data_IF_577611154629
#
_entry.id   IF_577611154629
#
_cell.length_a   1.000
_cell.length_b   1.000
_cell.length_c   1.000
_cell.angle_alpha   90.00
_cell.angle_beta   90.00
_cell.angle_gamma   90.00
#
_symmetry.space_group_name_H-M   'P 1'
#
loop_
_entity.id
_entity.type
_entity.pdbx_description
1 polymer ?
#
# COMPACT_ATOMS: atom_id res chain seq x y z
N UNK A 1 -23.77 12.38 0.12
CA UNK A 1 -23.30 11.47 -1.37
C UNK A 1 -23.64 9.67 -1.11
N UNK A 2 -24.35 9.54 -2.11
CA UNK A 2 -24.52 7.96 -1.73
C UNK A 2 -24.10 6.95 -2.94
N UNK A 3 -23.56 7.45 -3.89
CA UNK A 3 -22.58 6.40 -4.98
C UNK A 3 -20.84 7.11 -4.29
N UNK A 4 -20.68 5.82 -4.53
CA UNK A 4 -19.32 5.36 -3.94
C UNK A 4 -18.51 4.29 -4.95
N UNK A 5 -17.34 4.82 -5.33
CA UNK A 5 -16.57 3.58 -6.01
C UNK A 5 -14.88 3.68 -6.27
N UNK A 6 -14.41 2.96 -6.75
CA UNK A 6 -12.95 3.26 -7.08
C UNK A 6 -12.22 1.93 -8.57
N UNK A 7 -11.33 2.97 -9.05
CA UNK A 7 -11.06 2.55 -10.51
C UNK A 7 -9.78 1.70 -9.82
N UNK A 8 -9.54 0.42 -10.03
CA UNK A 8 -8.23 -0.60 -9.59
C UNK A 8 -7.53 -0.64 -10.40
N UNK A 9 -7.93 -0.79 -11.45
CA UNK A 9 -6.98 -0.94 -12.58
C UNK A 9 -7.47 0.14 -13.57
N UNK A 10 -6.89 0.91 -14.57
CA UNK A 10 -6.99 1.27 -15.84
C UNK A 10 -5.58 1.18 -16.85
N UNK A 11 -5.56 0.40 -18.00
CA UNK A 11 -4.73 -0.07 -18.53
C UNK A 11 -5.33 0.80 -20.17
N UNK A 12 -4.53 0.20 -21.27
CA UNK A 12 -4.74 0.57 -22.34
C UNK A 12 -5.53 -0.08 -23.23
N UNK A 13 -6.63 -1.19 -22.64
CA UNK A 13 -7.36 -1.62 -23.00
C UNK A 13 -9.10 -2.14 -22.85
N UNK A 14 -8.72 -2.02 -20.67
CA UNK A 14 -9.03 -2.43 -19.96
C UNK A 14 -9.45 -1.60 -18.91
N UNK A 15 -10.28 -1.23 -18.30
CA UNK A 15 -10.86 -0.35 -17.31
C UNK A 15 -11.68 -1.47 -16.03
N UNK A 16 -10.95 -1.52 -14.59
CA UNK A 16 -11.61 -2.81 -13.79
C UNK A 16 -11.70 -1.75 -12.11
N UNK A 17 -12.85 -2.15 -11.63
CA UNK A 17 -12.57 -1.81 -10.56
C UNK A 17 -14.27 -1.76 -9.83
N UNK A 18 -15.25 -0.72 -8.69
CA UNK A 18 -16.42 -1.35 -8.92
C UNK A 18 -16.86 0.34 -8.23
N UNK A 19 -18.10 0.36 -8.27
CA UNK A 19 -19.34 1.29 -8.05
C UNK A 19 -20.22 1.21 -7.11
N UNK A 20 -20.94 1.96 -6.12
CA UNK A 20 -21.89 1.07 -5.70
C UNK A 20 -22.94 2.72 -4.77
N UNK A 21 -23.91 2.31 -5.08
CA UNK A 21 -25.07 3.60 -4.03
C UNK A 21 -25.85 3.07 -2.92
N UNK A 22 -25.58 3.44 -2.05
CA UNK A 22 -25.66 3.29 -0.69
C UNK A 22 -27.29 3.49 -0.28
N UNK A 23 -27.55 4.62 -1.10
CA UNK A 23 -29.31 5.04 -1.51
C UNK A 23 -30.11 4.18 -2.23
N UNK A 24 -29.48 3.35 -3.04
CA UNK A 24 -30.15 2.24 -4.10
C UNK A 24 -29.24 0.83 -3.68
N UNK A 25 -28.87 0.43 -2.95
CA UNK A 25 -27.71 -0.97 -2.50
C UNK A 25 -28.26 -2.09 -3.70
N UNK A 26 -29.52 -2.17 -4.13
CA UNK A 26 -29.49 -3.04 -5.03
C UNK A 26 -29.70 -3.10 -6.73
N UNK A 27 -29.11 -1.10 -6.63
CA UNK A 27 -29.00 -0.78 -8.33
C UNK A 27 -27.34 -1.17 -8.94
N UNK A 28 -27.17 -1.46 -10.16
CA UNK A 28 -26.36 -1.86 -11.05
C UNK A 28 -26.18 -0.82 -11.52
N UNK A 29 -25.03 0.13 -11.54
CA UNK A 29 -24.68 1.42 -12.03
C UNK A 29 -24.19 1.12 -13.41
N UNK A 30 -24.61 1.77 -14.21
CA UNK A 30 -23.75 2.19 -14.93
C UNK A 30 -22.29 3.06 -14.75
N UNK A 31 -21.24 2.68 -15.79
CA UNK A 31 -19.80 3.34 -15.51
C UNK A 31 -19.43 3.47 -16.72
N UNK A 32 -18.88 4.63 -17.12
CA UNK A 32 -18.51 5.42 -18.12
C UNK A 32 -17.20 5.39 -17.89
N UNK A 33 -16.24 5.36 -19.34
CA UNK A 33 -14.88 5.72 -19.14
C UNK A 33 -14.76 6.41 -20.22
N UNK A 34 -14.06 7.88 -19.87
CA UNK A 34 -13.90 9.19 -20.78
C UNK A 34 -12.73 10.15 -21.08
N UNK A 35 -12.19 10.43 -21.67
CA UNK A 35 -11.09 11.68 -21.77
C UNK A 35 -11.76 13.10 -21.72
N UNK A 36 -12.00 13.70 -21.00
CA UNK A 36 -12.67 14.93 -20.93
C UNK A 36 -14.09 14.87 -21.39
N UNK A 37 -14.32 15.59 -22.96
CA UNK A 37 -15.87 15.02 -22.98
C UNK A 37 -15.70 13.83 -24.46
N UNK A 38 -14.79 13.15 -24.86
CA UNK A 38 -15.13 12.13 -25.87
C UNK A 38 -15.22 10.76 -24.65
N UNK A 39 -16.26 10.21 -24.83
CA UNK A 39 -16.90 9.04 -24.49
C UNK A 39 -15.96 7.75 -25.31
N UNK A 40 -15.18 6.63 -24.32
CA UNK A 40 -14.68 5.79 -25.38
C UNK A 40 -15.46 4.31 -24.45
N UNK A 41 -16.06 3.84 -23.73
CA UNK A 41 -16.83 2.99 -23.19
C UNK A 41 -17.78 3.03 -21.84
N UNK A 42 -18.84 2.06 -22.09
CA UNK A 42 -19.30 1.98 -21.04
C UNK A 42 -20.04 0.03 -20.48
N UNK A 43 -20.12 0.28 -18.98
CA UNK A 43 -20.86 -1.19 -18.53
C UNK A 43 -21.32 -1.37 -17.50
N UNK A 44 -21.75 -2.25 -16.47
CA UNK A 44 -22.59 -2.07 -15.63
C UNK A 44 -21.85 -2.61 -14.33
N UNK A 45 -21.59 -2.32 -13.04
CA UNK A 45 -21.22 -2.21 -12.06
C UNK A 45 -21.75 -3.42 -11.01
N UNK A 46 -21.87 -5.09 -12.13
CA UNK A 46 -22.72 -6.12 -11.66
C UNK A 46 -22.20 -7.34 -11.26
N UNK A 47 -20.29 -7.40 -11.72
CA UNK A 47 -19.54 -8.77 -11.17
C UNK A 47 -19.71 -8.68 -9.96
N UNK A 48 -19.80 -10.12 -9.40
CA UNK A 48 -19.82 -10.58 -8.35
C UNK A 48 -18.78 -10.33 -7.58
N UNK A 49 -18.36 -10.16 -6.56
CA UNK A 49 -17.05 -9.97 -5.31
C UNK A 49 -16.60 -10.06 -4.21
N UNK A 50 -15.87 -11.14 -4.01
CA UNK A 50 -16.77 -11.49 -2.53
C UNK A 50 -15.71 -10.79 -1.47
N UNK A 51 -14.96 -9.76 -2.09
CA UNK A 51 -14.54 -8.90 -1.01
C UNK A 51 -15.23 -8.16 -0.64
N UNK A 52 -15.95 -7.23 -2.14
CA UNK A 52 -17.08 -6.51 -1.74
C UNK A 52 -18.03 -6.74 -0.48
N UNK A 53 -18.34 -8.10 -1.07
CA UNK A 53 -19.16 -8.42 0.21
C UNK A 53 -19.17 -8.31 1.43
N UNK A 54 -17.90 -9.14 1.65
CA UNK A 54 -17.36 -9.15 3.33
C UNK A 54 -17.08 -7.87 3.93
N UNK A 55 -16.58 -6.65 2.59
CA UNK A 55 -16.73 -5.26 3.43
C UNK A 55 -18.26 -4.67 3.24
N UNK A 56 -19.61 -5.71 3.12
CA UNK A 56 -21.22 -4.92 3.60
C UNK A 56 -21.00 -3.95 1.88
N UNK A 57 -20.49 -4.05 1.28
CA UNK A 57 -20.91 -3.29 -0.08
C UNK A 57 -22.50 -4.13 -0.53
N UNK A 58 -23.59 -3.87 -0.48
CA UNK A 58 -24.60 -4.15 -0.79
C UNK A 58 -24.11 -5.75 -0.74
N UNK A 59 -24.78 -6.15 -2.02
CA UNK A 59 -24.84 -7.72 -2.32
C UNK A 59 -23.28 -8.67 -3.05
N UNK A 60 -22.18 -7.47 -3.07
CA UNK A 60 -21.13 -7.64 -3.07
C UNK A 60 -21.06 -7.97 -5.02
N UNK A 61 -22.26 -7.72 -5.57
CA UNK A 61 -22.45 -7.40 -6.76
C UNK A 61 -22.00 -6.11 -7.53
N UNK A 62 -20.99 -5.30 -7.23
CA UNK A 62 -21.01 -4.09 -7.72
C UNK A 62 -19.69 -3.80 -8.80
N UNK A 63 -18.79 -4.68 -9.12
CA UNK A 63 -17.30 -4.68 -9.41
C UNK A 63 -18.53 -4.54 -11.00
N UNK A 64 -16.98 -3.95 -11.86
CA UNK A 64 -16.88 -3.52 -13.36
C UNK A 64 -15.92 -3.61 -13.93
N UNK A 65 -15.70 -4.57 -15.59
CA UNK A 65 -14.68 -4.55 -16.27
C UNK A 65 -15.04 -3.95 -17.12
N UNK A 66 -14.70 -2.99 -18.15
CA UNK A 66 -15.42 -2.35 -18.85
C UNK A 66 -13.13 -2.87 -20.05
N UNK A 67 -14.17 -3.18 -20.66
CA UNK A 67 -12.84 -3.30 -22.13
C UNK A 67 -13.34 -1.58 -23.31
N UNK A 68 -12.39 -1.56 -23.71
CA UNK A 68 -11.89 0.01 -23.97
C UNK A 68 -11.43 -0.11 -25.81
N UNK A 69 -12.58 0.33 -26.58
CA UNK A 69 -12.42 -0.06 -27.53
C UNK A 69 -11.59 0.72 -28.63
N UNK A 70 -10.36 1.25 -27.89
CA UNK A 70 -9.09 2.10 -28.72
C UNK A 70 -8.55 0.84 -28.17
N UNK A 71 -7.19 0.37 -29.69
CA UNK A 71 -6.02 -0.50 -29.84
C UNK A 71 -5.19 -0.09 -28.45
N UNK A 72 -4.84 0.85 -28.57
CA UNK A 72 -3.70 1.16 -27.30
C UNK A 72 -4.49 2.83 -26.92
N UNK A 73 -4.03 2.90 -25.83
CA UNK A 73 -3.94 4.33 -25.38
C UNK A 73 -2.49 4.41 -25.00
N UNK A 74 -1.90 5.62 -24.81
CA UNK A 74 -0.98 6.38 -24.77
C UNK A 74 -0.64 6.26 -23.03
N UNK A 75 0.45 6.63 -22.43
CA UNK A 75 0.61 6.51 -21.29
C UNK A 75 0.18 7.98 -20.85
N UNK A 76 -0.29 8.84 -21.48
CA UNK A 76 -0.97 10.42 -21.83
C UNK A 76 -2.80 10.54 -21.23
N UNK A 77 -3.04 9.74 -22.21
CA UNK A 77 -4.41 9.30 -22.35
C UNK A 77 -4.54 8.50 -21.41
N UNK A 78 -3.92 7.35 -20.80
CA UNK A 78 -4.33 6.17 -19.86
C UNK A 78 -4.25 7.26 -18.47
N UNK A 79 -3.21 8.29 -18.10
CA UNK A 79 -3.20 9.35 -17.15
C UNK A 79 -4.76 10.34 -17.66
N UNK A 80 -5.24 10.81 -18.56
CA UNK A 80 -6.25 11.15 -18.60
C UNK A 80 -8.00 10.92 -18.38
N UNK A 81 -7.81 9.47 -18.45
CA UNK A 81 -8.78 8.98 -18.59
C UNK A 81 -9.73 9.02 -17.02
N UNK A 82 -10.74 9.26 -16.96
CA UNK A 82 -12.14 9.70 -16.21
C UNK A 82 -12.76 8.45 -16.44
N UNK A 83 -13.23 7.77 -14.99
CA UNK A 83 -14.38 7.12 -14.95
C UNK A 83 -15.44 7.49 -14.21
N UNK A 84 -16.73 7.53 -14.22
CA UNK A 84 -18.24 7.81 -13.83
C UNK A 84 -19.08 7.04 -13.52
N UNK A 85 -19.73 6.99 -12.45
CA UNK A 85 -20.60 6.17 -11.78
C UNK A 85 -22.02 7.08 -12.07
N UNK A 86 -23.35 6.42 -12.52
CA UNK A 86 -24.64 6.92 -12.92
C UNK A 86 -25.25 6.33 -12.32
N UNK A 87 -26.02 6.92 -11.31
CA UNK A 87 -27.16 6.85 -10.56
C UNK A 87 -28.07 7.76 -10.53
N UNK A 88 -29.32 6.87 -11.50
CA UNK A 88 -30.51 7.68 -12.30
C UNK A 88 -29.75 9.09 -12.62
N UNK A 89 -30.25 10.34 -12.16
CA UNK A 89 -29.63 11.66 -13.07
C UNK A 89 -28.40 12.03 -12.03
N UNK A 90 -27.92 11.52 -11.17
CA UNK A 90 -26.25 12.13 -10.80
C UNK A 90 -25.45 11.32 -11.27
N UNK A 91 -24.13 12.02 -11.97
CA UNK A 91 -22.68 11.75 -12.44
C UNK A 91 -22.01 11.58 -11.44
N UNK A 92 -21.37 10.50 -10.74
CA UNK A 92 -20.24 11.07 -9.81
C UNK A 92 -19.04 10.15 -10.48
N UNK A 93 -17.77 10.89 -10.35
CA UNK A 93 -16.54 10.93 -10.92
C UNK A 93 -16.27 9.87 -9.62
N UNK A 94 -15.89 8.35 -10.20
CA UNK A 94 -15.09 7.56 -9.19
C UNK A 94 -13.52 8.04 -9.01
N UNK A 95 -13.05 7.75 -7.92
CA UNK A 95 -11.74 8.19 -7.34
C UNK A 95 -10.85 7.08 -8.37
N UNK A 96 -9.69 7.37 -8.98
CA UNK A 96 -8.62 6.18 -9.66
C UNK A 96 -6.92 5.94 -8.57
N UNK A 97 -6.78 4.75 -8.74
CA UNK A 97 -5.29 4.45 -8.65
C UNK A 97 -4.86 4.80 -10.08
N UNK A 98 -4.27 5.93 -9.82
CA UNK A 98 -3.16 6.54 -11.49
C UNK A 98 -2.90 5.09 -11.60
N UNK A 99 -3.20 4.66 -12.47
CA UNK A 99 -3.17 3.71 -13.33
C UNK A 99 -1.37 3.08 -13.46
N UNK A 100 -1.36 2.11 -13.48
CA UNK A 100 0.09 1.35 -13.62
C UNK A 100 0.52 1.59 -14.48
N UNK A 101 1.82 1.92 -15.57
CA UNK A 101 1.47 1.30 -16.75
C UNK A 101 1.47 0.51 -17.27
N UNK A 102 1.58 -0.05 -18.53
CA UNK A 102 0.93 -1.06 -19.44
C UNK A 102 2.70 -1.39 -19.48
N UNK A 103 2.65 -3.17 -18.86
CA UNK A 103 3.74 -3.44 -18.94
C UNK A 103 4.67 -3.74 -19.72
N UNK A 104 5.25 -2.95 -20.37
CA UNK A 104 6.49 -3.14 -21.56
C UNK A 104 7.89 -3.14 -20.76
N UNK A 105 8.28 -4.29 -20.73
CA UNK A 105 9.28 -4.67 -20.14
C UNK A 105 10.22 -4.93 -21.60
N UNK A 106 10.85 -4.23 -22.47
CA UNK A 106 11.87 -4.61 -23.04
C UNK A 106 12.94 -4.86 -22.65
N UNK A 107 13.39 -5.87 -21.98
CA UNK A 107 14.79 -6.26 -21.49
C UNK A 107 15.55 -6.35 -22.53
N UNK A 108 15.99 -6.00 -23.52
CA UNK A 108 16.97 -5.75 -24.72
C UNK A 108 17.82 -4.20 -24.87
N UNK A 109 17.41 -3.88 -23.85
CA UNK A 109 18.30 -2.51 -23.47
C UNK A 109 19.81 -2.43 -22.37
N UNK A 110 21.36 -2.55 -23.55
CA UNK A 110 22.24 -2.14 -22.87
C UNK A 110 22.59 -0.90 -21.78
N UNK A 111 21.31 -0.59 -21.18
CA UNK A 111 21.49 0.13 -19.67
C UNK A 111 21.45 -0.85 -18.70
N UNK A 112 21.37 -2.00 -18.64
CA UNK A 112 21.58 -2.48 -17.42
C UNK A 112 23.01 -2.38 -16.53
N UNK A 113 23.02 -1.48 -16.05
CA UNK A 113 24.63 -0.84 -16.21
C UNK A 113 24.78 -0.60 -14.00
N UNK A 114 23.23 -0.06 -13.82
CA UNK A 114 23.46 0.57 -12.77
C UNK A 114 23.43 -0.47 -12.32
N UNK A 115 23.64 -0.57 -10.82
CA UNK A 115 22.96 -1.27 -9.09
C UNK A 115 21.39 -0.65 -8.46
N UNK A 116 21.54 0.77 -8.43
CA UNK A 116 20.77 2.01 -7.62
C UNK A 116 20.58 2.64 -8.50
N UNK A 117 19.74 3.46 -8.62
CA UNK A 117 19.25 4.62 -9.43
C UNK A 117 18.85 6.03 -8.40
N UNK A 118 19.72 7.07 -8.30
CA UNK A 118 20.19 7.90 -7.20
C UNK A 118 18.83 8.82 -8.30
N UNK A 119 18.76 9.09 -9.39
CA UNK A 119 17.42 9.88 -10.51
C UNK A 119 16.16 9.47 -9.75
N UNK A 120 15.79 8.63 -9.45
CA UNK A 120 14.69 8.45 -8.78
C UNK A 120 14.29 8.44 -6.76
N UNK A 121 13.54 9.59 -6.68
CA UNK A 121 12.72 9.88 -5.02
C UNK A 121 11.78 8.80 -4.90
N UNK A 122 11.78 7.76 -4.92
CA UNK A 122 10.36 6.98 -4.88
C UNK A 122 10.09 6.84 -2.80
N UNK A 123 8.99 6.74 -2.57
CA UNK A 123 8.41 6.66 -1.71
C UNK A 123 7.70 5.14 -0.96
N UNK A 124 8.37 4.39 0.11
CA UNK A 124 7.57 3.09 0.67
C UNK A 124 6.77 3.47 1.20
N UNK A 125 5.93 3.19 1.77
CA UNK A 125 4.54 3.36 2.67
C UNK A 125 4.53 1.91 3.29
N UNK A 126 5.07 2.06 4.69
CA UNK A 126 5.38 0.57 5.40
C UNK A 126 4.47 0.49 6.55
N UNK A 127 4.49 -0.94 7.07
CA UNK A 127 3.68 -0.68 8.46
C UNK A 127 2.62 -2.07 8.01
N UNK A 128 1.99 -2.14 9.66
CA UNK A 128 0.60 -3.44 9.52
C UNK A 128 -0.88 -3.22 8.88
N UNK A 129 -1.22 -4.16 7.90
CA UNK A 129 -2.49 -3.68 7.71
C UNK A 129 -3.33 -3.43 8.90
N UNK A 130 -4.54 -1.93 8.09
CA UNK A 130 -5.55 -1.34 9.17
C UNK A 130 -4.62 0.05 10.06
N UNK A 131 -3.22 0.09 9.53
CA UNK A 131 -2.99 1.28 10.05
C UNK A 131 -2.47 2.43 9.45
N UNK A 132 -3.21 2.58 8.85
CA UNK A 132 -3.60 4.17 7.83
C UNK A 132 -2.67 3.77 6.80
N UNK A 133 -1.73 3.00 6.40
CA UNK A 133 -1.36 2.87 4.84
C UNK A 133 -2.00 3.39 3.78
N UNK A 134 -3.21 3.30 3.53
CA UNK A 134 -3.94 3.54 2.27
C UNK A 134 -4.34 4.72 2.57
N UNK A 135 -4.87 5.62 3.71
CA UNK A 135 -4.67 6.95 3.84
C UNK A 135 -3.50 7.91 2.95
N UNK A 136 -2.40 7.05 3.80
CA UNK A 136 -1.33 7.97 3.34
C UNK A 136 -0.94 7.54 1.54
N UNK A 137 -0.80 7.00 1.46
CA UNK A 137 -1.22 6.41 -0.13
C UNK A 137 -1.95 6.79 -0.72
N UNK A 138 -3.37 7.29 -0.76
CA UNK A 138 -4.22 7.84 -1.23
C UNK A 138 -3.84 9.23 -1.58
N UNK A 139 -3.66 9.90 -0.06
CA UNK A 139 -3.26 11.31 -0.36
C UNK A 139 -2.35 12.07 -0.94
N UNK A 140 -0.91 10.85 -1.18
CA UNK A 140 0.14 11.09 -2.09
C UNK A 140 -0.15 10.94 -3.58
N UNK A 141 -0.83 10.43 -3.72
CA UNK A 141 -1.88 10.31 -5.37
C UNK A 141 -2.66 11.25 -5.38
N UNK A 142 -3.38 11.83 -4.73
CA UNK A 142 -3.94 12.82 -4.86
C UNK A 142 -3.16 14.78 -4.74
N UNK A 143 -1.90 14.01 -4.36
CA UNK A 143 -1.01 15.22 -4.29
C UNK A 143 -0.82 15.65 -5.74
N UNK A 144 -0.91 14.76 -6.84
CA UNK A 144 -0.26 14.83 -7.90
C UNK A 144 1.41 14.96 -7.55
N UNK A 145 1.99 14.74 -7.26
CA UNK A 145 3.72 14.85 -6.97
C UNK A 145 3.84 13.21 -6.95
N UNK A 146 3.41 12.35 -6.85
CA UNK A 146 3.74 10.66 -7.01
C UNK A 146 2.61 9.98 -7.63
N UNK A 147 3.14 9.00 -8.81
CA UNK A 147 2.61 7.73 -8.97
C UNK A 147 2.46 6.45 -8.33
N UNK A 148 1.76 5.77 -8.70
CA UNK A 148 1.94 4.50 -8.03
C UNK A 148 0.75 3.25 -7.61
N UNK A 149 0.77 2.29 -7.44
CA UNK A 149 -0.19 1.30 -7.06
C UNK A 149 -0.90 1.23 -5.64
N UNK A 150 -1.76 0.57 -5.69
CA UNK A 150 -2.41 0.08 -4.28
C UNK A 150 -1.57 -0.61 -3.46
N UNK A 151 -1.05 -1.72 -4.00
CA UNK A 151 -0.10 -2.83 -3.29
C UNK A 151 0.33 -3.12 -4.27
N UNK A 152 1.95 -2.84 -4.54
CA UNK A 152 3.03 -3.57 -5.97
C UNK A 152 3.30 -4.65 -5.71
N UNK A 153 3.85 -5.14 -4.70
CA UNK A 153 4.16 -6.27 -4.24
C UNK A 153 6.16 -6.73 -4.84
N UNK A 154 6.46 -5.76 -5.48
CA UNK A 154 7.45 -5.58 -6.11
C UNK A 154 8.89 -5.85 -5.01
N UNK A 155 8.86 -4.74 -4.08
CA UNK A 155 10.13 -5.35 -3.28
C UNK A 155 9.70 -6.93 -2.49
N UNK A 156 9.02 -6.85 -1.89
CA UNK A 156 8.69 -8.44 -1.44
C UNK A 156 9.05 -9.39 -2.24
N UNK A 157 8.87 -9.43 -3.40
CA UNK A 157 9.37 -10.26 -4.51
C UNK A 157 11.28 -9.92 -4.83
N UNK A 158 11.51 -8.70 -4.90
CA UNK A 158 13.23 -8.56 -5.11
C UNK A 158 13.71 -9.36 -3.72
N UNK A 159 13.44 -9.05 -2.63
CA UNK A 159 13.82 -9.27 -1.40
C UNK A 159 13.94 -10.70 -1.24
N UNK A 160 13.03 -11.57 -1.97
CA UNK A 160 12.76 -12.96 -1.50
C UNK A 160 13.73 -13.48 -2.75
N UNK A 161 13.58 -12.65 -3.88
CA UNK A 161 14.87 -13.46 -4.98
C UNK A 161 16.31 -13.93 -4.33
N UNK A 162 16.60 -12.47 -3.61
CA UNK A 162 17.79 -12.18 -3.78
C UNK A 162 18.24 -12.90 -2.20
N UNK A 163 17.02 -12.98 -1.53
CA UNK A 163 17.37 -13.93 -0.34
C UNK A 163 17.42 -15.62 -0.78
N UNK A 164 16.93 -15.59 -2.00
CA UNK A 164 16.88 -17.26 -2.34
C UNK A 164 17.87 -17.93 -2.76
N UNK A 165 18.44 -16.72 -3.68
CA UNK A 165 20.30 -16.76 -4.37
C UNK A 165 21.19 -17.37 -3.35
N UNK A 166 21.26 -16.14 -1.91
CA UNK A 166 22.05 -16.31 -1.36
C UNK A 166 21.71 -17.94 -0.10
N UNK A 167 20.75 -17.92 0.04
CA UNK A 167 20.69 -19.44 0.32
C UNK A 167 21.23 -20.08 -0.66
N UNK A 168 20.81 -20.29 -1.97
CA UNK A 168 21.29 -21.32 -2.69
C UNK A 168 22.59 -21.84 -2.69
N UNK A 169 23.72 -20.76 -2.75
CA UNK A 169 24.84 -20.73 -3.00
C UNK A 169 25.68 -20.53 -1.46
N UNK A 170 24.95 -20.75 -0.24
CA UNK A 170 25.59 -20.97 0.88
C UNK A 170 25.37 -22.83 0.69
N UNK A 171 24.50 -23.55 -0.15
CA UNK A 171 24.55 -24.66 -0.19
C UNK A 171 25.02 -25.78 -1.00
N UNK A 172 25.39 -24.63 -2.37
CA UNK A 172 25.91 -25.59 -3.54
C UNK A 172 27.33 -24.55 -3.58
N UNK A 173 27.21 -23.40 -3.49
CA UNK A 173 28.29 -22.89 -3.84
C UNK A 173 29.98 -22.99 -3.38
N UNK A 174 29.71 -24.10 -2.67
CA UNK A 174 31.08 -24.31 -2.14
C UNK A 174 31.51 -25.55 -2.71
N UNK A 175 31.11 -26.02 -3.50
CA UNK A 175 31.52 -27.42 -4.46
C UNK A 175 32.18 -27.00 -5.44
N UNK A 176 33.07 -26.94 -5.43
CA UNK A 176 34.02 -27.06 -7.04
C UNK A 176 33.94 -27.59 -8.04
N UNK A 177 32.96 -28.79 -7.77
CA UNK A 177 32.56 -29.82 -8.94
C UNK A 177 31.58 -28.89 -9.66
N UNK A 178 30.96 -28.16 -8.78
CA UNK A 178 29.50 -27.16 -9.81
C UNK A 178 29.93 -26.36 -11.35
N UNK A 179 29.52 -25.77 -11.67
CA UNK A 179 29.18 -24.43 -12.25
C UNK A 179 29.02 -23.86 -11.62
N UNK A 180 28.09 -23.73 -10.36
CA UNK A 180 27.54 -22.23 -10.03
C UNK A 180 28.87 -21.81 -8.99
N UNK A 181 30.07 -22.85 -8.49
CA UNK A 181 30.91 -22.21 -7.73
C UNK A 181 32.34 -21.66 -8.74
N UNK A 182 32.17 -21.45 -9.80
CA UNK A 182 32.55 -20.67 -10.54
C UNK A 182 31.90 -19.22 -11.11
N UNK A 183 31.40 -19.06 -10.65
CA UNK A 183 30.00 -17.95 -10.79
C UNK A 183 30.18 -17.20 -9.45
N UNK A 184 30.33 -16.34 -9.22
CA UNK A 184 30.63 -15.35 -7.77
C UNK A 184 29.30 -15.18 -7.46
N UNK A 185 28.49 -15.16 -6.51
CA UNK A 185 27.18 -14.90 -5.73
C UNK A 185 26.71 -13.88 -5.78
N UNK A 186 27.90 -12.27 -5.95
CA UNK A 186 27.51 -11.52 -6.02
C UNK A 186 27.10 -10.94 -7.52
N UNK A 187 27.47 -11.82 -8.72
CA UNK A 187 27.40 -11.24 -10.02
C UNK A 187 25.80 -11.38 -10.46
N UNK A 188 25.20 -12.75 -9.59
CA UNK A 188 23.66 -12.81 -9.61
C UNK A 188 22.94 -11.94 -8.84
N UNK A 189 23.27 -11.46 -7.78
CA UNK A 189 22.90 -10.59 -6.98
C UNK A 189 22.90 -9.00 -7.88
N UNK A 190 23.81 -8.35 -8.02
CA UNK A 190 23.84 -6.94 -9.20
C UNK A 190 23.12 -7.60 -10.39
N UNK A 191 23.16 -8.42 -10.94
CA UNK A 191 22.27 -8.53 -12.15
C UNK A 191 20.27 -8.32 -11.75
N UNK A 192 20.11 -9.04 -10.65
CA UNK A 192 18.87 -9.26 -9.93
C UNK A 192 18.25 -7.27 -9.80
N UNK A 193 19.64 -7.05 -9.02
CA UNK A 193 19.44 -5.24 -8.35
C UNK A 193 18.80 -4.92 -9.33
N UNK A 194 20.25 -4.71 -10.47
CA UNK A 194 19.75 -4.09 -12.12
C UNK A 194 18.40 -4.21 -12.80
N UNK A 195 17.80 -5.64 -12.63
CA UNK A 195 16.73 -5.77 -13.37
C UNK A 195 16.02 -5.04 -12.33
N UNK A 196 15.90 -5.57 -11.10
CA UNK A 196 14.61 -4.09 -10.32
C UNK A 196 15.02 -3.28 -10.84
N UNK A 197 16.08 -2.12 -10.65
CA UNK A 197 15.81 -0.62 -10.84
C UNK A 197 15.50 -0.40 -12.56
N UNK A 198 15.78 -1.27 -13.16
CA UNK A 198 15.35 -1.34 -14.66
C UNK A 198 13.64 -1.09 -14.99
N UNK A 199 13.01 -2.50 -14.68
CA UNK A 199 11.94 -2.62 -13.92
C UNK A 199 10.80 -1.40 -13.67
N UNK A 200 11.62 -0.91 -12.34
CA UNK A 200 10.67 0.07 -11.61
C UNK A 200 10.99 1.17 -12.53
N UNK A 201 12.14 1.73 -13.38
CA UNK A 201 12.03 2.37 -14.40
C UNK A 201 11.45 2.53 -15.17
N UNK A 202 10.70 1.45 -16.15
CA UNK A 202 10.12 1.15 -16.92
C UNK A 202 8.26 1.27 -16.49
N UNK A 203 8.30 0.74 -15.60
CA UNK A 203 6.89 0.86 -14.97
C UNK A 203 6.25 2.40 -14.94
N UNK A 204 7.32 2.90 -14.06
CA UNK A 204 6.86 4.63 -13.40
C UNK A 204 6.94 5.45 -14.51
N UNK A 205 8.00 5.88 -15.26
CA UNK A 205 8.55 6.77 -16.25
C UNK A 205 8.41 8.07 -15.21
N UNK A 206 8.79 8.20 -14.14
CA UNK A 206 9.02 9.38 -13.27
C UNK A 206 9.67 9.24 -12.56
N UNK A 207 10.50 10.49 -11.92
CA UNK A 207 11.46 10.25 -10.54
C UNK A 207 10.78 10.28 -9.09
N UNK A 208 9.01 10.49 -9.33
CA UNK A 208 8.66 10.36 -7.70
C UNK A 208 7.51 9.34 -7.87
N UNK A 209 7.70 8.23 -7.33
CA UNK A 209 6.29 6.94 -7.53
C UNK A 209 6.56 6.44 -5.88
N UNK A 210 5.80 5.89 -5.75
CA UNK A 210 5.27 5.02 -4.69
C UNK A 210 4.69 3.87 -4.64
N UNK A 211 5.11 2.76 -3.90
CA UNK A 211 4.96 1.24 -3.20
C UNK A 211 4.36 1.37 -1.89
N UNK A 212 3.28 0.90 -1.96
CA UNK A 212 2.82 0.49 -0.71
C UNK A 212 2.20 -1.06 -0.73
N UNK A 213 2.85 -1.92 0.32
CA UNK A 213 2.44 -3.02 1.00
C UNK A 213 2.93 -3.97 1.98
N UNK A 214 1.58 -3.96 2.83
CA UNK A 214 1.67 -3.99 4.43
C UNK A 214 1.59 -5.08 5.12
N UNK A 215 3.09 -6.02 4.48
CA UNK A 215 3.57 -7.05 5.08
C UNK A 215 4.97 -6.64 5.59
N UNK A 216 5.06 -7.90 6.24
CA UNK A 216 6.54 -8.05 7.32
C UNK A 216 7.59 -8.23 5.48
N UNK A 217 7.55 -8.56 4.82
CA UNK A 217 8.55 -8.84 3.75
C UNK A 217 8.74 -7.63 3.29
N UNK A 218 8.26 -6.73 2.94
CA UNK A 218 8.44 -5.44 2.76
C UNK A 218 9.13 -4.41 3.77
N UNK A 219 8.79 -4.54 5.02
CA UNK A 219 9.03 -3.86 5.91
C UNK A 219 11.42 -4.80 5.95
N UNK A 220 11.02 -5.70 5.95
CA UNK A 220 12.77 -6.27 5.60
C UNK A 220 13.04 -6.04 4.29
N UNK A 221 12.50 -5.49 3.35
CA UNK A 221 13.36 -5.39 2.19
C UNK A 221 13.81 -3.85 1.73
N UNK A 222 13.50 -2.92 3.08
CA UNK A 222 13.79 -1.32 3.51
C UNK A 222 15.31 -1.18 2.86
N UNK A 223 15.42 -2.18 3.36
CA UNK A 223 17.19 -1.55 3.31
C UNK A 223 17.94 -2.20 1.86
N UNK A 224 17.67 -2.42 1.32
CA UNK A 224 17.39 -3.22 -0.26
C UNK A 224 16.94 -2.08 -0.69
N UNK A 225 15.45 -1.48 -0.53
CA UNK A 225 14.91 -0.33 -1.30
C UNK A 225 15.82 0.88 -1.48
N UNK A 226 16.63 1.08 0.38
CA UNK A 226 17.60 2.05 0.09
C UNK A 226 18.99 2.00 -0.86
N UNK A 227 19.55 0.88 -0.92
CA UNK A 227 20.67 0.61 -1.60
C UNK A 227 20.18 0.85 -3.51
N UNK A 228 18.77 0.44 -3.57
CA UNK A 228 18.04 0.53 -4.33
C UNK A 228 18.18 1.97 -5.28
N UNK A 229 17.61 2.57 -4.44
CA UNK A 229 17.41 4.55 -4.27
C UNK A 229 17.71 4.77 -3.34
N UNK A 230 18.91 5.80 -3.44
CA UNK A 230 19.64 6.05 -2.35
C UNK A 230 19.11 7.10 -1.69
N UNK A 231 17.99 8.09 -2.98
CA UNK A 231 17.15 9.06 -2.24
C UNK A 231 15.75 8.53 -2.17
N UNK A 232 15.31 6.95 -1.61
CA UNK A 232 14.06 6.51 -0.80
C UNK A 232 13.84 7.32 0.25
N UNK A 233 12.35 7.34 0.23
CA UNK A 233 11.76 8.42 1.44
C UNK A 233 11.07 6.85 1.95
N UNK A 234 10.72 6.79 3.76
CA UNK A 234 9.90 5.63 4.01
C UNK A 234 9.00 6.46 5.06
N UNK A 235 7.79 5.42 4.47
CA UNK A 235 6.30 6.41 5.65
C UNK A 235 6.61 4.77 6.63
N UNK A 236 6.30 4.99 7.79
CA UNK A 236 6.03 3.59 8.43
C UNK A 236 4.67 4.63 9.45
N UNK A 237 3.66 3.76 9.31
CA UNK A 237 2.79 3.76 9.56
C UNK A 237 2.42 2.60 10.68
N UNK A 238 2.39 2.92 12.47
CA UNK A 238 2.45 2.00 13.32
C UNK A 238 0.49 2.33 13.85
N UNK A 239 0.24 1.21 14.77
CA UNK A 239 -0.63 1.27 15.37
C UNK A 239 -0.92 0.21 16.36
N UNK A 240 -1.43 0.68 17.70
CA UNK A 240 -1.53 -0.18 18.89
C UNK A 240 -2.30 -1.45 18.25
N UNK A 241 -1.49 -2.81 18.82
CA UNK A 241 -2.54 -4.28 18.96
C UNK A 241 -3.96 -3.99 18.76
N UNK A 242 -4.36 -3.62 20.07
CA UNK A 242 -5.71 -3.57 20.29
C UNK A 242 -6.69 -3.32 19.26
N UNK A 243 -6.73 -1.88 18.63
CA UNK A 243 -7.30 -1.43 18.06
C UNK A 243 -7.06 -2.09 16.16
N UNK A 244 -5.61 -2.59 15.99
CA UNK A 244 -5.16 -2.69 14.72
C UNK A 244 -6.70 -4.50 14.75
N UNK A 245 -6.14 -5.47 15.25
CA UNK A 245 -7.08 -6.45 15.79
C UNK A 245 -8.42 -6.49 15.47
N UNK A 246 -9.07 -5.53 16.13
CA UNK A 246 -10.45 -4.92 16.01
C UNK A 246 -10.75 -4.46 14.68
N UNK A 247 -9.58 -3.60 14.08
CA UNK A 247 -9.97 -3.55 12.66
C UNK A 247 -9.84 -4.19 11.68
N UNK A 248 -9.00 -5.37 12.04
CA UNK A 248 -8.73 -6.80 11.28
C UNK A 248 -9.66 -7.35 11.10
N UNK A 249 -10.48 -7.69 12.09
CA UNK A 249 -11.51 -8.78 12.14
C UNK A 249 -12.90 -8.29 11.40
N UNK A 250 -12.74 -7.19 11.17
CA UNK A 250 -14.03 -6.28 10.40
C UNK A 250 -13.46 -5.93 8.63
N UNK A 251 -12.38 -6.34 8.64
CA UNK A 251 -11.95 -6.43 7.48
C UNK A 251 -11.82 -7.57 6.77
N UNK A 252 -11.45 -8.34 7.63
CA UNK A 252 -10.66 -9.90 7.50
C UNK A 252 -11.48 -10.84 8.53
N UNK A 253 -12.85 -11.22 8.36
CA UNK A 253 -13.26 -11.75 9.30
C UNK A 253 -12.94 -13.21 9.25
N UNK A 254 -12.90 -13.88 7.86
CA UNK A 254 -12.45 -15.43 8.11
C UNK A 254 -11.10 -15.42 8.65
N UNK A 255 -10.12 -14.23 8.62
CA UNK A 255 -8.74 -14.67 9.66
C UNK A 255 -8.84 -14.82 11.02
N UNK A 256 -8.07 -16.03 11.77
CA UNK A 256 -8.38 -15.62 13.17
C UNK A 256 -7.22 -14.83 14.19
N UNK A 257 -7.71 -14.40 15.24
CA UNK A 257 -7.49 -13.72 15.96
C UNK A 257 -5.43 -13.82 15.96
N UNK A 258 -5.42 -15.06 16.10
CA UNK A 258 -3.79 -15.41 16.79
C UNK A 258 -3.48 -15.00 15.29
N UNK A 259 -3.94 -15.06 14.23
CA UNK A 259 -2.90 -14.70 12.84
C UNK A 259 -2.98 -13.52 12.84
N UNK A 260 -3.71 -12.45 13.02
CA UNK A 260 -3.86 -11.12 13.17
C UNK A 260 -2.70 -10.32 14.05
N UNK A 261 -2.53 -10.89 15.33
CA UNK A 261 -1.60 -10.43 16.53
C UNK A 261 -0.23 -10.81 15.96
N UNK A 262 0.02 -12.05 15.20
CA UNK A 262 1.21 -12.60 14.78
C UNK A 262 1.97 -12.05 13.58
N UNK A 263 1.23 -11.47 12.65
CA UNK A 263 1.17 -10.79 11.49
C UNK A 263 1.53 -9.00 12.02
N UNK A 264 0.73 -8.43 13.01
CA UNK A 264 0.94 -7.09 13.46
C UNK A 264 2.45 -7.17 14.50
N UNK A 265 3.00 -8.50 14.88
CA UNK A 265 3.80 -8.38 15.27
C UNK A 265 4.92 -8.36 14.80
N UNK A 266 5.02 -9.58 13.82
CA UNK A 266 6.01 -9.48 12.81
C UNK A 266 6.39 -8.12 12.02
N UNK A 267 5.13 -7.29 11.83
CA UNK A 267 5.27 -6.46 11.30
C UNK A 267 6.44 -5.44 11.81
N UNK A 268 5.74 -5.11 13.26
CA UNK A 268 6.37 -4.27 13.91
C UNK A 268 7.88 -4.63 14.66
N UNK A 269 7.90 -5.40 14.57
CA UNK A 269 9.37 -6.27 15.23
C UNK A 269 10.47 -5.83 13.97
N UNK A 270 10.01 -6.25 12.72
CA UNK A 270 10.77 -6.30 11.45
C UNK A 270 11.18 -4.59 10.96
N UNK A 271 10.28 -3.95 11.62
CA UNK A 271 10.45 -2.33 11.55
C UNK A 271 11.65 -1.66 12.87
N UNK A 272 11.45 -2.53 13.94
CA UNK A 272 12.64 -2.04 15.45
C UNK A 272 13.81 -2.49 14.53
N UNK A 273 14.30 -3.43 14.00
CA UNK A 273 15.09 -3.82 13.24
C UNK A 273 16.00 -3.06 12.38
N UNK A 274 15.17 -2.31 11.86
CA UNK A 274 15.53 -1.70 10.45
C UNK A 274 15.91 -0.42 10.88
N UNK A 275 14.69 0.39 11.44
CA UNK A 275 14.60 1.58 11.25
C UNK A 275 15.90 2.71 11.70
N UNK A 276 16.46 2.00 12.85
CA UNK A 276 17.94 2.75 13.07
C UNK A 276 18.73 2.97 12.20
N UNK A 277 18.87 1.79 11.03
CA UNK A 277 19.95 2.16 9.57
C UNK A 277 19.32 3.14 8.79
N UNK A 278 18.02 3.17 8.72
CA UNK A 278 17.22 4.29 7.77
C UNK A 278 17.19 5.68 8.20
N UNK A 279 17.22 5.83 9.75
CA UNK A 279 17.52 7.19 10.07
C UNK A 279 16.68 8.14 9.75
N UNK A 280 17.33 9.22 9.06
CA UNK A 280 16.84 10.71 8.64
C UNK A 280 15.85 10.17 6.93
N UNK A 281 16.26 8.56 6.56
CA UNK A 281 15.22 8.27 5.59
C UNK A 281 13.48 7.98 5.74
N UNK A 282 13.36 8.03 7.45
CA UNK A 282 12.18 7.68 7.36
C UNK A 282 11.54 8.20 8.72
N UNK A 283 9.79 8.06 8.67
CA UNK A 283 9.02 8.88 9.32
C UNK A 283 8.67 7.75 10.14
N UNK A 284 8.41 7.41 11.24
CA UNK A 284 7.28 6.87 12.11
C UNK A 284 5.64 7.80 12.34
N UNK A 285 4.71 7.12 11.94
CA UNK A 285 3.59 7.91 12.29
C UNK A 285 2.36 7.15 13.00
N UNK A 286 1.84 7.78 14.00
CA UNK A 286 0.63 6.56 14.91
C UNK A 286 -0.74 6.67 13.68
N UNK A 287 -1.01 5.64 13.55
CA UNK A 287 -2.47 5.70 13.21
C UNK A 287 -3.62 6.76 13.77
N UNK A 288 -2.99 6.78 15.52
CA UNK A 288 -3.59 7.89 16.71
C UNK A 288 -3.25 9.37 16.02
N UNK A 289 -1.90 9.62 15.87
CA UNK A 289 -1.62 10.63 15.42
C UNK A 289 -2.54 11.58 13.86
N UNK A 290 -2.62 10.61 13.13
CA UNK A 290 -3.46 10.68 11.80
C UNK A 290 -4.62 10.82 11.90
N UNK A 291 -5.45 10.95 13.51
CA UNK A 291 -6.56 10.94 14.04
C UNK A 291 -6.94 12.38 14.41
N UNK A 292 -6.03 11.93 15.63
CA UNK A 292 -5.83 13.30 16.65
C UNK A 292 -5.32 14.66 15.80
N UNK A 293 -4.11 14.60 14.69
CA UNK A 293 -3.67 14.96 14.75
C UNK A 293 -2.93 15.30 13.34
N UNK A 294 -3.94 15.50 12.44
CA UNK A 294 -4.05 15.54 10.90
C UNK A 294 -2.81 16.74 10.39
N UNK A 295 -3.03 17.12 10.86
CA UNK A 295 -2.23 18.72 10.25
C UNK A 295 -0.63 18.47 10.67
N UNK A 296 -0.46 18.12 11.88
CA UNK A 296 0.75 17.66 12.19
C UNK A 296 1.36 16.66 11.41
N UNK A 297 0.36 15.50 10.96
CA UNK A 297 0.72 14.15 10.40
C UNK A 297 1.32 14.82 8.35
N UNK A 298 0.29 15.66 8.32
CA UNK A 298 0.07 16.38 6.59
C UNK A 298 1.56 17.40 6.74
N UNK A 299 2.01 18.41 8.00
CA UNK A 299 3.13 18.78 7.53
C UNK A 299 4.68 17.99 7.53
N UNK A 300 4.28 17.05 8.35
CA UNK A 300 5.89 16.32 8.89
C UNK A 300 5.57 15.08 7.88
N UNK A 301 5.01 14.75 6.72
CA UNK A 301 5.09 14.36 5.59
C UNK A 301 5.58 15.10 4.48
N UNK A 302 4.80 16.56 4.81
CA UNK A 302 5.12 17.25 3.40
C UNK A 302 6.80 17.76 3.30
N UNK A 303 7.09 17.57 4.96
CA UNK A 303 8.68 18.13 4.93
C UNK A 303 9.23 17.08 4.58
N UNK A 304 9.79 15.43 5.57
CA UNK A 304 10.09 14.54 4.52
C UNK A 304 10.46 14.32 3.23
N UNK A 305 9.18 14.56 2.36
CA UNK A 305 8.88 14.43 1.27
C UNK A 305 9.15 15.57 0.23
N UNK A 306 9.72 16.65 0.96
CA UNK A 306 9.97 18.06 0.07
C UNK A 306 8.53 18.38 -1.15
N UNK A 307 7.32 18.28 -0.42
CA UNK A 307 6.18 18.66 -1.03
C UNK A 307 6.58 20.38 -0.97
N UNK A 308 6.15 20.42 -1.90
CA UNK A 308 5.63 22.53 -2.37
C UNK A 308 4.53 22.50 -2.76
N UNK A 309 4.13 24.19 -2.53
CA UNK A 309 3.12 24.59 -3.21
C UNK A 309 1.59 24.12 -3.41
N UNK A 310 1.31 24.03 -4.27
CA UNK A 310 0.23 23.11 -4.79
C UNK A 310 -0.23 21.96 -4.29
N UNK A 311 0.88 21.03 -4.30
CA UNK A 311 1.08 19.42 -3.63
C UNK A 311 1.35 19.69 -2.45
N UNK A 312 1.48 19.95 -1.30
CA UNK A 312 1.45 20.16 0.13
C UNK A 312 0.06 20.47 -0.10
N UNK A 313 -0.60 21.30 -0.36
CA UNK A 313 -2.01 22.10 -0.11
C UNK A 313 -2.81 20.87 -0.29
N UNK A 314 -2.78 20.23 -1.39
CA UNK A 314 -3.90 19.24 -2.04
C UNK A 314 -3.53 18.16 -0.66
N UNK A 315 -2.09 17.62 -0.62
CA UNK A 315 -2.12 16.03 0.22
C UNK A 315 -2.60 16.90 1.97
N UNK A 316 -2.20 17.83 2.00
CA UNK A 316 -3.18 18.25 3.54
C UNK A 316 -4.88 18.25 3.59
N UNK A 317 -4.85 18.88 2.70
CA UNK A 317 -6.55 19.00 2.06
C UNK A 317 -7.28 17.24 2.29
N UNK A 318 -6.37 16.50 2.27
CA UNK A 318 -7.06 15.19 2.07
C UNK A 318 -6.81 14.52 3.24
N UNK A 319 -5.56 14.53 3.91
CA UNK A 319 -5.52 13.82 5.22
C UNK A 319 -6.42 14.49 6.26
N UNK A 320 -6.62 15.88 5.88
CA UNK A 320 -7.86 16.51 6.88
C UNK A 320 -9.15 16.46 6.89
N UNK A 321 -9.63 16.04 5.85
CA UNK A 321 -10.85 15.90 5.28
C UNK A 321 -11.24 14.74 4.99
N UNK A 322 -10.26 14.17 4.31
CA UNK A 322 -10.83 12.39 3.72
C UNK A 322 -10.27 11.38 4.81
N UNK A 323 -11.72 10.18 4.77
CA UNK A 323 -11.47 9.16 5.93
C UNK A 323 -11.35 7.92 4.82
N UNK A 324 -11.07 7.73 3.64
CA UNK A 324 -10.97 6.57 3.03
C UNK A 324 -10.84 5.26 4.15
N UNK A 325 -11.57 4.30 4.01
CA UNK A 325 -11.72 2.81 4.65
C UNK A 325 -11.98 2.90 5.85
N UNK A 326 -12.43 3.83 6.22
CA UNK A 326 -12.88 4.11 7.92
C UNK A 326 -13.70 2.79 7.98
N UNK A 327 -13.63 2.12 9.61
CA UNK A 327 -14.23 1.24 9.50
C UNK A 327 -15.01 0.88 10.78
N UNK A 328 -14.85 2.28 11.68
CA UNK A 328 -14.96 2.50 12.84
C UNK A 328 -15.69 4.20 13.10
N UNK A 329 -16.97 3.72 13.73
CA UNK A 329 -17.80 4.99 14.26
C UNK A 329 -17.11 5.57 14.99
N UNK A 330 -16.42 5.50 15.82
CA UNK A 330 -15.92 5.67 17.09
C UNK A 330 -14.26 6.01 16.78
N UNK A 331 -14.33 7.08 16.39
CA UNK A 331 -12.31 7.06 15.66
C UNK A 331 -12.02 7.68 16.55
N UNK A 332 -10.84 7.39 16.89
CA UNK A 332 -9.92 7.62 18.19
C UNK A 332 -9.97 7.11 19.38
N UNK A 333 -11.35 6.19 19.56
CA UNK A 333 -11.45 5.83 20.47
C UNK A 333 -10.42 4.42 20.98
N UNK A 334 -10.03 4.86 22.03
CA UNK A 334 -9.10 3.42 22.99
C UNK A 334 -9.45 2.33 23.69
N UNK A 335 -9.04 1.17 23.44
CA UNK A 335 -9.98 -0.24 24.34
C UNK A 335 -9.05 -0.64 24.85
N UNK A 336 -9.06 -1.05 25.91
CA UNK A 336 -8.80 -2.19 26.93
C UNK A 336 -8.40 -3.54 26.24
N UNK A 337 -7.79 -4.86 26.82
CA UNK A 337 -7.10 -5.94 25.77
C UNK A 337 -8.53 -7.02 26.00
N UNK A 338 -9.29 -6.61 27.37
CA UNK A 338 -10.48 -7.15 27.30
C UNK A 338 -11.68 -6.99 26.41
N UNK A 339 -11.83 -5.97 25.74
CA UNK A 339 -12.65 -5.72 24.39
C UNK A 339 -12.35 -6.90 23.17
N UNK A 340 -11.18 -6.95 23.21
CA UNK A 340 -10.71 -8.20 22.18
C UNK A 340 -12.03 -10.06 22.56
N UNK A 341 -12.36 -9.82 23.89
CA UNK A 341 -13.34 -11.30 24.03
C UNK A 341 -12.22 -11.85 23.91
N UNK A 342 -11.03 -12.25 24.79
CA UNK A 342 -10.04 -13.53 24.49
C UNK A 342 -10.07 -14.69 25.66
N UNK A 343 -10.43 -15.83 25.42
CA UNK A 343 -10.45 -16.91 26.09
C UNK A 343 -8.55 -16.37 27.12
N UNK A 344 -8.73 -16.93 28.55
CA UNK A 344 -7.29 -16.36 29.23
C UNK A 344 -5.83 -17.22 28.59
N UNK A 345 -6.39 -18.36 27.75
CA UNK A 345 -5.22 -18.52 27.10
C UNK A 345 -5.30 -17.87 25.86
N UNK A 346 -5.75 -18.26 24.88
CA UNK A 346 -5.12 -17.13 23.93
C UNK A 346 -4.51 -15.63 24.47
N UNK A 347 -5.17 -14.54 24.95
CA UNK A 347 -4.70 -13.43 26.24
C UNK A 347 -3.51 -13.86 26.53
N UNK A 348 -2.81 -15.06 26.89
CA UNK A 348 -1.47 -15.41 27.87
C UNK A 348 -0.26 -15.34 26.34
N UNK A 349 -0.94 -15.94 25.47
CA UNK A 349 -0.15 -16.34 24.41
C UNK A 349 -0.51 -14.78 23.44
N UNK A 350 -1.18 -14.33 23.04
CA UNK A 350 -1.08 -12.54 22.81
C UNK A 350 -0.15 -12.07 23.19
N UNK A 351 -0.06 -11.78 24.92
CA UNK A 351 0.71 -11.01 25.50
C UNK A 351 2.23 -11.58 24.96
N UNK A 352 2.42 -12.87 24.82
CA UNK A 352 3.70 -13.55 24.89
C UNK A 352 4.27 -12.92 23.53
N UNK A 353 3.56 -12.99 22.31
CA UNK A 353 4.08 -12.23 21.22
C UNK A 353 4.22 -10.88 20.61
N UNK A 354 2.90 -9.66 21.91
CA UNK A 354 2.88 -8.98 21.59
C UNK A 354 3.72 -7.65 22.11
N UNK A 355 4.04 -8.27 23.33
CA UNK A 355 4.25 -7.68 24.56
C UNK A 355 5.90 -6.86 24.77
N UNK A 356 7.18 -7.92 24.00
CA UNK A 356 8.14 -6.74 23.52
C UNK A 356 8.50 -5.67 22.12
N UNK A 357 7.31 -6.12 21.64
CA UNK A 357 6.89 -4.99 20.72
C UNK A 357 6.03 -3.55 21.34
N UNK A 358 5.38 -4.22 22.10
CA UNK A 358 4.06 -3.00 23.14
C UNK A 358 4.93 -2.48 23.67
N UNK A 359 5.99 -2.98 24.27
CA UNK A 359 6.68 -2.31 24.89
C UNK A 359 7.58 -1.10 24.29
N UNK A 360 8.31 -1.58 23.44
CA UNK A 360 9.20 -1.30 22.40
C UNK A 360 8.71 0.63 22.29
N UNK A 361 7.20 0.43 22.02
CA UNK A 361 6.88 1.69 20.99
C UNK A 361 6.18 2.44 22.29
N UNK A 362 6.14 1.66 23.50
CA UNK A 362 5.65 2.29 24.44
C UNK A 362 3.96 2.52 25.01
N UNK A 363 3.27 1.28 24.05
CA UNK A 363 1.70 1.04 24.27
C UNK A 363 1.35 0.20 25.31
N UNK A 364 0.21 0.90 26.09
CA UNK A 364 -0.29 0.12 27.00
C UNK A 364 -1.66 -0.74 26.68
N UNK A 365 -2.19 -1.75 27.77
CA UNK A 365 -3.29 -2.31 27.18
C UNK A 365 -4.00 -2.60 27.80
N UNK A 366 -4.41 -1.25 28.79
CA UNK A 366 -5.44 -0.25 29.19
C UNK A 366 -6.10 0.44 28.29
N UNK A 367 -6.91 1.30 28.83
CA UNK A 367 -8.03 2.52 28.14
C UNK A 367 -6.76 3.60 27.93
N UNK A 368 -5.65 3.42 28.28
CA UNK A 368 -4.81 4.34 27.92
C UNK A 368 -3.94 4.04 26.78
N UNK A 369 -3.75 4.61 25.80
CA UNK A 369 -2.80 4.04 24.54
C UNK A 369 -1.59 3.78 24.74
N UNK A 370 -0.88 4.68 25.59
CA UNK A 370 0.23 4.78 25.88
C UNK A 370 0.37 4.26 27.31
N UNK A 371 1.53 3.43 27.61
CA UNK A 371 1.90 2.95 29.07
C UNK A 371 2.18 4.58 29.71
N UNK A 372 1.66 4.37 31.01
CA UNK A 372 2.17 5.64 32.04
C UNK A 372 3.61 5.49 32.63
N UNK A 373 4.31 5.85 32.06
CA UNK A 373 5.68 5.71 32.97
C UNK A 373 7.04 5.54 31.73
N UNK A 374 7.52 6.05 30.49
CA UNK A 374 8.39 5.40 30.16
C UNK A 374 9.42 6.90 29.96
#
# INVERSE_FOLDING_TARGET
MAVTGFVEYAGSNRVSGWAYDSGSPSARLEVTVRIGDEFYASGFADIARDDLLVAGIGDGKHGFAIDVSKEHFSAEEVAALEVHAISGAEVVKILRFHGAPEPVVDLKSDALMATSDATQFPVFILGPARSGTSAITLALLESGSYIGTGEGHLMPLAHGLLSCIDRHYQRAGGDASTTLARVPSDAFQKLMRRAFVQLASDLFHTKRWLDKTPTVEMVRASLLMRELWPHARFIFMKRRVIENILSRRRKFPHGTTESHYSDWAAVMSAWLAVRGELGSAALEIDHRQLVLEPEWVASSIAGLLELSGGAAARFRRYICAARPEQTDENFGATYSLERLGLEEHEARHMLAVCDPVMTAFGYGYGEDYYSVGT
#
